data_IF_492315434650
#
_entry.id   IF_492315434650
#
_cell.length_a   1.000
_cell.length_b   1.000
_cell.length_c   1.000
_cell.angle_alpha   90.00
_cell.angle_beta   90.00
_cell.angle_gamma   90.00
#
_symmetry.space_group_name_H-M   'P 1'
#
loop_
_entity.id
_entity.type
_entity.pdbx_description
1 polymer ?
#
# COMPACT_ATOMS: atom_id res chain seq x y z
N UNK A 1 36.88 12.38 -1.75
CA UNK A 1 36.44 11.07 -0.86
C UNK A 1 35.23 11.12 -1.33
N UNK A 2 34.89 10.21 -2.22
CA UNK A 2 33.41 9.95 -3.15
C UNK A 2 32.65 9.09 -1.57
N UNK A 3 31.98 9.65 -1.17
CA UNK A 3 30.90 9.26 -0.05
C UNK A 3 29.61 8.72 -0.97
N UNK A 4 29.82 7.41 -1.43
CA UNK A 4 28.58 6.47 -1.70
C UNK A 4 27.42 6.07 -0.86
N UNK A 5 26.95 6.63 -0.65
CA UNK A 5 25.62 6.04 0.44
C UNK A 5 25.92 4.80 0.46
N UNK A 6 26.56 3.89 1.12
CA UNK A 6 25.73 2.22 1.07
C UNK A 6 24.31 2.67 1.72
N UNK A 7 23.79 2.05 0.33
CA UNK A 7 22.07 1.78 0.57
C UNK A 7 21.81 0.93 1.70
N UNK A 8 20.97 1.09 2.49
CA UNK A 8 20.80 0.89 3.82
C UNK A 8 20.01 -0.83 3.17
N UNK A 9 20.34 -1.78 3.27
CA UNK A 9 19.79 -3.41 3.23
C UNK A 9 18.41 -3.04 2.81
N UNK A 10 17.84 -3.03 1.75
CA UNK A 10 16.37 -3.02 1.65
C UNK A 10 15.31 -2.98 2.68
N UNK A 11 14.60 -2.35 3.31
CA UNK A 11 13.28 -2.87 4.17
C UNK A 11 12.91 -3.52 3.55
N UNK A 12 12.53 -4.15 3.05
CA UNK A 12 11.77 -5.26 2.30
C UNK A 12 12.31 -6.74 2.54
N UNK A 13 13.79 -6.67 2.88
CA UNK A 13 14.43 -7.90 3.53
C UNK A 13 14.72 -8.05 4.74
N UNK A 14 14.25 -7.09 5.74
CA UNK A 14 14.85 -7.24 6.73
C UNK A 14 13.54 -8.11 7.90
N UNK A 15 14.28 -8.74 9.12
CA UNK A 15 13.45 -9.50 9.71
C UNK A 15 12.30 -8.41 9.90
N UNK A 16 10.83 -8.79 10.27
CA UNK A 16 9.95 -8.03 10.72
C UNK A 16 10.35 -7.22 11.71
N UNK A 17 10.50 -7.86 12.83
CA UNK A 17 11.47 -7.20 14.64
C UNK A 17 12.06 -6.09 13.38
N UNK A 18 12.74 -6.27 12.91
CA UNK A 18 13.68 -5.31 12.62
C UNK A 18 12.88 -4.06 11.88
N UNK A 19 12.56 -4.21 11.18
CA UNK A 19 11.57 -3.16 10.12
C UNK A 19 10.22 -2.44 11.75
N UNK A 20 9.62 -3.21 12.45
CA UNK A 20 9.21 -3.10 13.26
C UNK A 20 9.66 -2.06 14.40
N UNK A 21 11.23 -2.49 14.97
CA UNK A 21 12.08 -1.54 15.75
C UNK A 21 12.40 -0.23 15.14
N UNK A 22 12.42 -0.27 13.62
CA UNK A 22 12.87 0.79 12.96
C UNK A 22 11.82 1.67 12.71
N UNK A 23 10.75 1.37 12.43
CA UNK A 23 9.60 2.38 12.62
C UNK A 23 9.45 2.86 13.98
N UNK A 24 9.72 2.55 15.17
CA UNK A 24 9.47 3.05 16.22
C UNK A 24 10.65 3.73 16.77
N UNK A 25 11.71 3.49 16.33
CA UNK A 25 12.82 4.64 16.28
C UNK A 25 12.57 6.01 16.09
N UNK A 26 13.63 6.85 16.74
CA UNK A 26 13.06 8.71 16.69
C UNK A 26 14.38 8.72 15.21
N UNK A 27 13.32 8.11 14.27
CA UNK A 27 13.89 7.82 12.33
C UNK A 27 13.07 8.82 12.19
N UNK A 28 13.57 9.40 11.03
CA UNK A 28 12.81 10.47 9.57
C UNK A 28 11.89 9.11 9.00
N UNK A 29 12.78 7.97 8.91
CA UNK A 29 12.04 7.01 7.84
C UNK A 29 12.68 5.63 8.26
N UNK A 30 12.39 4.47 7.99
CA UNK A 30 11.02 4.62 7.45
C UNK A 30 9.30 4.57 8.00
N UNK A 31 8.64 4.82 7.77
CA UNK A 31 7.49 5.47 8.48
C UNK A 31 6.42 5.34 8.32
N UNK A 32 4.36 6.00 8.38
CA UNK A 32 3.24 5.39 8.04
C UNK A 32 3.23 4.82 6.76
N UNK A 33 3.92 5.38 5.75
CA UNK A 33 3.63 5.05 3.95
C UNK A 33 3.68 3.49 4.11
N UNK A 34 5.22 3.52 4.61
CA UNK A 34 5.80 2.26 4.98
C UNK A 34 5.36 1.12 5.38
N UNK A 35 4.78 1.38 6.31
CA UNK A 35 4.00 0.68 7.03
C UNK A 35 2.14 0.27 6.61
N UNK A 36 1.72 1.28 5.96
CA UNK A 36 0.53 1.18 5.35
C UNK A 36 1.23 0.17 3.62
N UNK A 37 2.17 0.25 2.76
CA UNK A 37 1.99 -0.66 2.29
C UNK A 37 2.54 -2.12 2.59
N UNK A 38 3.24 -1.78 3.61
CA UNK A 38 3.64 -3.69 4.45
C UNK A 38 1.73 -4.10 4.42
N UNK A 39 0.84 -3.06 5.16
CA UNK A 39 -0.13 -3.64 5.08
C UNK A 39 -0.95 -4.61 4.43
N UNK A 40 -0.87 -3.56 3.46
CA UNK A 40 -1.42 -3.74 1.82
C UNK A 40 -0.85 -4.99 1.22
N UNK A 41 0.92 -5.21 1.33
CA UNK A 41 1.12 -6.34 0.95
C UNK A 41 0.53 -7.53 1.88
N UNK A 42 0.85 -7.35 3.13
CA UNK A 42 0.20 -8.57 3.84
C UNK A 42 -1.30 -8.98 3.39
N UNK A 43 -2.05 -7.96 3.29
CA UNK A 43 -3.05 -8.25 3.09
C UNK A 43 -3.54 -9.24 2.01
N UNK A 44 -2.89 -8.82 0.28
CA UNK A 44 -2.76 -9.25 -0.74
C UNK A 44 -2.33 -10.35 -0.63
N UNK A 45 -1.18 -11.08 0.35
CA UNK A 45 -1.02 -12.15 0.43
C UNK A 45 -1.76 -13.06 1.16
N UNK A 46 -2.64 -12.75 1.97
CA UNK A 46 -3.53 -13.76 2.65
C UNK A 46 -4.51 -14.21 1.42
N UNK A 47 -5.04 -12.83 1.27
CA UNK A 47 -6.10 -13.98 0.12
C UNK A 47 -5.40 -14.56 -1.52
N UNK A 48 -4.61 -14.18 -1.59
CA UNK A 48 -3.55 -15.47 -3.00
C UNK A 48 -3.66 -16.37 -2.00
N UNK A 49 -3.19 -16.50 -0.80
CA UNK A 49 -3.71 -18.23 0.11
C UNK A 49 -4.98 -18.50 0.30
N UNK A 50 -5.85 -17.90 0.19
CA UNK A 50 -7.41 -18.38 0.47
C UNK A 50 -7.64 -18.79 -1.37
N UNK A 51 -6.62 -18.28 -2.27
CA UNK A 51 -7.15 -18.61 -3.52
C UNK A 51 -6.36 -19.79 -3.93
N UNK A 52 -5.66 -19.88 -3.12
CA UNK A 52 -4.17 -21.29 -3.66
C UNK A 52 -5.28 -22.34 -2.59
N UNK A 53 -5.61 -22.58 -1.19
CA UNK A 53 -6.24 -23.58 -0.65
C UNK A 53 -7.42 -24.16 -1.28
N UNK A 54 -7.99 -22.96 -2.30
CA UNK A 54 -9.31 -23.62 -3.07
C UNK A 54 -9.13 -23.81 -4.35
N UNK A 55 -8.27 -23.80 -5.11
CA UNK A 55 -7.97 -24.13 -6.75
C UNK A 55 -7.63 -25.41 -6.23
N UNK A 56 -7.81 -26.22 -7.47
CA UNK A 56 -8.14 -27.81 -7.41
C UNK A 56 -8.23 -28.27 -6.27
N UNK A 57 -8.97 -27.80 -5.25
CA UNK A 57 -9.93 -28.61 -4.27
C UNK A 57 -10.70 -29.29 -4.74
N UNK A 58 -11.35 -30.65 -4.26
CA UNK A 58 -12.40 -31.15 -5.03
C UNK A 58 -13.43 -30.32 -4.79
N UNK A 59 -14.32 -30.70 -5.12
CA UNK A 59 -16.00 -30.13 -4.62
C UNK A 59 -15.69 -28.15 -5.41
N UNK A 60 -14.24 -27.69 -5.84
CA UNK A 60 -13.88 -26.27 -6.19
C UNK A 60 -13.40 -26.14 -7.84
N UNK A 61 -13.77 -26.72 -8.63
CA UNK A 61 -13.49 -27.25 -9.82
C UNK A 61 -14.59 -25.95 -10.87
N UNK A 62 -15.55 -25.53 -10.30
CA UNK A 62 -16.43 -24.80 -10.80
C UNK A 62 -15.76 -22.87 -10.57
N UNK A 63 -14.98 -23.12 -9.66
CA UNK A 63 -14.54 -21.50 -9.40
C UNK A 63 -13.06 -21.98 -9.54
N UNK A 64 -12.33 -22.69 -9.87
CA UNK A 64 -10.84 -22.77 -9.83
C UNK A 64 -10.51 -21.66 -10.88
N UNK A 65 -11.13 -21.67 -12.36
CA UNK A 65 -10.67 -21.00 -12.78
C UNK A 65 -10.03 -19.67 -12.92
N UNK A 66 -11.86 -18.85 -12.00
CA UNK A 66 -11.52 -17.26 -11.90
C UNK A 66 -10.97 -17.16 -10.64
N UNK A 67 -10.58 -17.95 -9.79
CA UNK A 67 -9.88 -18.03 -8.60
C UNK A 67 -8.42 -17.68 -9.02
N UNK A 68 -8.10 -18.62 -9.69
CA UNK A 68 -6.69 -18.59 -10.32
C UNK A 68 -6.36 -17.23 -11.45
N UNK A 69 -7.01 -16.76 -11.67
CA UNK A 69 -7.44 -15.40 -12.43
C UNK A 69 -7.24 -14.48 -11.40
N UNK A 70 -8.18 -14.23 -10.39
CA UNK A 70 -7.77 -13.39 -9.31
C UNK A 70 -6.50 -13.86 -8.45
N UNK A 71 -6.30 -15.14 -8.21
CA UNK A 71 -4.83 -15.23 -7.72
C UNK A 71 -3.24 -14.80 -8.23
N UNK A 72 -3.53 -14.67 -9.72
CA UNK A 72 -2.62 -14.27 -10.68
C UNK A 72 -2.44 -12.33 -10.55
N UNK A 73 -3.40 -11.72 -10.28
CA UNK A 73 -3.63 -10.08 -9.89
C UNK A 73 -3.22 -10.07 -8.73
N UNK A 74 -3.94 -10.73 -7.56
CA UNK A 74 -3.11 -10.34 -6.31
C UNK A 74 -2.06 -10.52 -6.38
N UNK A 75 -1.02 -11.71 -6.74
CA UNK A 75 0.25 -11.77 -7.03
C UNK A 75 1.20 -10.96 -7.26
N UNK A 76 0.67 -9.94 -8.47
CA UNK A 76 0.95 -8.83 -9.16
C UNK A 76 0.65 -7.41 -7.85
N UNK A 77 -0.24 -7.34 -7.61
CA UNK A 77 -0.84 -6.17 -6.54
C UNK A 77 0.56 -6.60 -5.16
N UNK A 78 0.48 -7.44 -4.78
CA UNK A 78 1.32 -7.81 -3.53
C UNK A 78 2.47 -7.63 -3.67
N UNK A 79 3.87 -8.09 -5.04
CA UNK A 79 4.49 -7.43 -5.66
C UNK A 79 4.52 -5.90 -5.82
N UNK A 80 3.73 -5.27 -6.14
CA UNK A 80 3.30 -3.72 -6.05
C UNK A 80 3.81 -3.27 -4.70
N UNK A 81 2.75 -3.61 -3.99
CA UNK A 81 2.76 -3.35 -2.31
C UNK A 81 4.48 -3.24 -1.77
N UNK A 82 4.84 -4.28 -2.31
CA UNK A 82 6.23 -4.59 -1.25
C UNK A 82 7.43 -3.58 -1.85
N UNK A 83 7.15 -3.60 -3.26
CA UNK A 83 8.04 -2.49 -3.40
C UNK A 83 7.73 -0.78 -2.95
N UNK A 84 6.68 -0.82 -2.61
CA UNK A 84 6.14 0.62 -1.86
C UNK A 84 6.73 0.57 -0.95
N UNK A 85 6.74 -0.10 0.02
CA UNK A 85 7.59 -0.24 1.34
C UNK A 85 8.89 0.91 1.11
N UNK A 86 9.83 0.05 0.14
CA UNK A 86 11.16 1.08 -0.21
C UNK A 86 10.82 2.17 -0.89
N UNK A 87 10.02 2.21 -1.80
CA UNK A 87 9.55 3.68 -2.32
C UNK A 87 9.13 4.46 -1.51
N UNK A 88 8.76 4.41 -0.57
CA UNK A 88 7.92 5.48 0.37
C UNK A 88 9.30 5.84 0.95
N UNK A 89 9.62 4.94 1.52
CA UNK A 89 11.20 5.80 2.37
C UNK A 89 12.19 6.69 1.50
N UNK A 90 12.26 6.25 -0.26
CA UNK A 90 13.01 6.84 -0.62
C UNK A 90 12.52 7.76 -1.21
N UNK A 91 11.33 7.85 -1.57
CA UNK A 91 10.13 9.34 -1.76
C UNK A 91 10.65 10.64 -0.78
N UNK A 92 10.70 10.09 0.11
CA UNK A 92 11.09 10.51 1.78
C UNK A 92 12.25 11.59 1.72
N UNK A 93 12.93 10.29 1.58
CA UNK A 93 14.90 11.15 1.41
C UNK A 93 15.41 11.53 0.88
N UNK A 94 14.56 11.56 -0.70
CA UNK A 94 14.79 12.55 -1.61
C UNK A 94 14.64 13.77 -1.53
N UNK A 95 13.29 14.04 -0.87
CA UNK A 95 12.39 15.38 -0.29
C UNK A 95 13.85 16.06 0.43
N UNK A 96 13.82 15.15 1.68
CA UNK A 96 14.76 15.72 2.54
C UNK A 96 16.21 15.93 2.15
N UNK A 97 17.05 15.44 1.01
CA UNK A 97 17.90 16.09 0.69
C UNK A 97 17.87 17.07 -0.12
N UNK A 98 16.63 16.81 -1.15
CA UNK A 98 16.63 18.12 -1.94
C UNK A 98 16.30 19.51 -1.22
N UNK A 99 15.10 19.53 -0.15
CA UNK A 99 15.04 20.89 0.59
C UNK A 99 16.25 21.60 1.72
N UNK A 100 17.63 20.67 1.26
CA UNK A 100 19.02 20.88 1.47
C UNK A 100 19.51 21.32 0.99
N UNK A 101 19.74 21.13 -0.63
CA UNK A 101 20.75 21.42 -1.36
C UNK A 101 20.78 23.37 -1.22
N UNK A 102 22.16 23.15 -1.84
CA UNK A 102 22.67 24.92 -1.49
C UNK A 102 21.86 25.86 -2.51
N UNK A 103 21.79 26.97 -2.94
CA UNK A 103 21.12 28.10 -2.96
C UNK A 103 21.73 29.30 -2.96
N UNK A 104 22.83 29.14 -3.13
CA UNK A 104 23.68 30.71 -3.59
C UNK A 104 23.86 31.29 -4.41
N UNK A 105 24.08 30.61 -5.89
CA UNK A 105 24.22 30.83 -7.05
C UNK A 105 23.09 30.75 -7.65
N UNK A 106 22.33 31.64 -8.58
CA UNK A 106 21.30 31.45 -10.05
C UNK A 106 20.75 29.73 -10.56
N UNK A 107 22.08 29.20 -10.63
CA UNK A 107 21.99 27.93 -11.04
C UNK A 107 22.21 27.09 -9.78
N UNK A 108 22.15 26.50 -8.95
CA UNK A 108 21.75 25.74 -7.38
C UNK A 108 20.96 26.46 -7.33
N UNK A 109 19.92 27.47 -6.90
CA UNK A 109 18.82 27.99 -6.54
C UNK A 109 17.82 26.86 -8.16
N UNK A 110 18.18 27.00 -8.90
CA UNK A 110 17.49 26.26 -10.35
C UNK A 110 17.60 24.57 -10.09
N UNK A 111 18.08 23.95 -9.70
CA UNK A 111 18.65 22.58 -9.64
C UNK A 111 17.92 22.57 -8.32
N UNK A 112 18.24 23.53 -6.84
CA UNK A 112 17.39 22.87 -5.78
C UNK A 112 15.87 23.13 -5.97
N UNK A 113 15.26 24.06 -6.95
CA UNK A 113 14.13 24.26 -7.25
C UNK A 113 13.42 23.00 -8.01
N UNK A 114 14.25 22.72 -8.96
CA UNK A 114 13.55 21.44 -9.56
C UNK A 114 13.53 20.18 -8.91
N UNK A 115 14.98 19.88 -8.22
CA UNK A 115 15.11 18.77 -7.27
C UNK A 115 13.61 18.68 -5.90
N UNK A 116 13.59 19.82 -5.46
CA UNK A 116 12.33 20.11 -4.72
C UNK A 116 10.98 19.61 -5.30
N UNK A 117 10.53 20.00 -6.55
CA UNK A 117 9.35 19.92 -6.92
C UNK A 117 9.13 18.47 -8.04
N UNK A 118 10.36 17.69 -7.91
CA UNK A 118 10.07 16.31 -8.62
C UNK A 118 9.91 15.27 -6.98
N UNK A 119 10.86 15.84 -6.02
CA UNK A 119 10.58 14.80 -4.91
C UNK A 119 9.38 15.29 -4.01
N UNK A 120 9.00 15.96 -4.24
CA UNK A 120 7.98 16.61 -3.77
C UNK A 120 6.20 16.09 -4.20
N UNK A 121 6.92 15.83 -5.83
CA UNK A 121 5.89 14.82 -6.26
C UNK A 121 5.76 13.47 -6.06
N UNK A 122 6.75 12.83 -5.74
CA UNK A 122 6.79 11.27 -5.48
C UNK A 122 6.07 11.07 -4.09
N UNK A 123 6.45 12.49 -3.40
CA UNK A 123 5.77 12.10 -1.46
C UNK A 123 4.70 11.76 -1.73
N UNK A 124 3.46 12.48 -3.13
CA UNK A 124 2.06 12.38 -2.84
C UNK A 124 1.93 11.26 -3.72
N UNK A 125 2.25 11.10 -4.91
CA UNK A 125 1.98 9.84 -5.69
C UNK A 125 2.63 8.63 -5.46
N UNK A 126 3.96 8.16 -4.85
CA UNK A 126 3.94 6.95 -3.85
C UNK A 126 2.75 6.46 -2.74
N UNK A 127 2.37 7.12 -1.99
CA UNK A 127 1.14 6.56 -1.04
C UNK A 127 0.24 6.82 -1.82
N UNK A 128 -0.38 7.71 -3.29
CA UNK A 128 -1.47 7.50 -3.84
C UNK A 128 -1.45 6.22 -4.47
N UNK A 129 -0.06 5.68 -4.95
CA UNK A 129 -0.01 4.30 -5.79
C UNK A 129 -0.62 3.01 -4.72
N UNK A 130 0.07 2.95 -3.15
CA UNK A 130 0.03 2.74 -2.27
C UNK A 130 -1.50 2.35 -2.09
N UNK A 131 -2.10 3.19 -1.81
CA UNK A 131 -3.71 3.71 -2.12
C UNK A 131 -4.96 3.13 -2.48
N UNK A 132 -4.34 3.04 -4.34
CA UNK A 132 -5.06 2.34 -5.00
C UNK A 132 -4.40 0.70 -5.15
N UNK A 133 -3.62 0.44 -5.10
CA UNK A 133 -3.31 -0.71 -5.11
C UNK A 133 -4.28 -2.23 -4.22
N UNK A 134 -3.89 -1.52 -2.80
CA UNK A 134 -4.87 -1.82 -1.53
C UNK A 134 -5.97 -2.28 -2.16
N UNK A 135 -6.34 -1.22 -2.71
CA UNK A 135 -8.29 -0.71 -2.98
C UNK A 135 -8.55 -1.83 -4.58
N UNK A 136 -7.34 -2.14 -5.13
CA UNK A 136 -7.57 -3.01 -6.41
C UNK A 136 -7.26 -4.16 -5.75
N UNK A 137 -6.67 -4.51 -4.66
CA UNK A 137 -6.74 -5.79 -4.00
C UNK A 137 -8.01 -6.30 -3.06
N UNK A 138 -8.57 -5.34 -2.71
CA UNK A 138 -9.51 -5.19 -1.76
C UNK A 138 -10.98 -5.66 -2.69
N UNK A 139 -11.04 -5.09 -4.02
CA UNK A 139 -11.59 -5.70 -5.04
C UNK A 139 -12.20 -7.08 -5.01
N UNK A 140 -10.91 -7.84 -5.15
CA UNK A 140 -11.45 -9.35 -4.77
C UNK A 140 -11.75 -10.48 -3.57
N UNK A 141 -11.69 -8.92 -2.41
CA UNK A 141 -12.12 -9.82 -1.33
C UNK A 141 -13.56 -10.58 -1.05
N UNK A 142 -14.46 -9.65 -1.59
CA UNK A 142 -15.41 -10.31 -1.76
C UNK A 142 -16.06 -11.93 -2.70
N UNK A 143 -15.51 -11.49 -3.90
CA UNK A 143 -15.65 -13.23 -4.55
C UNK A 143 -15.07 -13.89 -3.68
N UNK A 144 -13.37 -13.58 -3.30
CA UNK A 144 -12.45 -14.82 -2.04
C UNK A 144 -13.51 -15.25 -1.11
N UNK A 145 -14.34 -14.00 -0.29
CA UNK A 145 -14.89 -14.90 0.82
C UNK A 145 -16.20 -15.41 0.21
N UNK A 146 -16.29 -15.33 -0.31
CA UNK A 146 -17.84 -15.70 -1.49
C UNK A 146 -17.68 -16.97 -1.47
N UNK A 147 -16.71 -17.52 -2.76
CA UNK A 147 -16.71 -18.62 -3.52
C UNK A 147 -15.48 -19.74 -2.92
N UNK A 148 -14.68 -19.14 -2.15
CA UNK A 148 -13.23 -19.73 -1.39
C UNK A 148 -13.55 -20.75 -0.99
N UNK A 149 -12.59 -21.23 -0.06
CA UNK A 149 -12.42 -22.55 0.81
C UNK A 149 -12.84 -21.89 2.44
N UNK A 150 -14.20 -22.69 2.76
CA UNK A 150 -14.94 -22.16 4.16
C UNK A 150 -13.52 -21.75 5.22
N UNK A 151 -12.79 -23.19 5.40
CA UNK A 151 -11.70 -23.31 6.42
C UNK A 151 -10.75 -21.91 6.56
N UNK A 152 -10.84 -21.37 5.69
CA UNK A 152 -9.73 -19.97 5.50
C UNK A 152 -10.37 -18.83 5.32
N UNK A 153 -12.02 -19.15 5.72
CA UNK A 153 -12.24 -17.74 5.90
C UNK A 153 -12.01 -16.53 6.70
N UNK A 154 -11.29 -17.18 7.98
CA UNK A 154 -10.31 -16.40 8.50
C UNK A 154 -9.38 -15.78 8.00
N UNK A 155 -8.63 -15.53 7.34
CA UNK A 155 -7.30 -15.40 6.59
C UNK A 155 -7.78 -14.30 5.41
N UNK A 156 -8.83 -14.79 5.21
CA UNK A 156 -9.59 -13.30 4.06
C UNK A 156 -10.42 -12.70 4.61
N UNK A 157 -10.85 -12.49 5.55
CA UNK A 157 -10.94 -11.67 6.62
C UNK A 157 -9.76 -10.73 7.05
N UNK A 158 -8.85 -11.13 7.64
CA UNK A 158 -7.64 -10.75 8.25
C UNK A 158 -6.73 -9.66 6.78
N UNK A 159 -6.95 -10.43 5.66
CA UNK A 159 -6.52 -9.77 4.44
C UNK A 159 -7.02 -8.80 4.05
N UNK A 160 -8.73 -8.59 4.36
CA UNK A 160 -9.86 -7.59 3.75
C UNK A 160 -9.48 -6.40 4.32
N UNK A 161 -9.25 -6.73 5.89
CA UNK A 161 -8.79 -6.09 7.20
C UNK A 161 -7.43 -5.00 6.79
N UNK A 162 -6.65 -5.86 6.71
CA UNK A 162 -5.09 -5.54 6.36
C UNK A 162 -5.25 -4.61 4.88
N UNK A 163 -6.07 -4.60 4.05
CA UNK A 163 -5.72 -4.15 2.51
C UNK A 163 -6.77 -2.76 3.36
N UNK A 164 -7.48 -2.37 3.81
CA UNK A 164 -8.41 -1.21 4.46
C UNK A 164 -7.40 -0.60 4.89
N UNK A 165 -6.52 -1.40 5.97
CA UNK A 165 -5.80 -0.14 6.88
C UNK A 165 -4.49 0.75 6.30
N UNK A 166 -3.91 -0.66 5.39
CA UNK A 166 -3.26 -0.55 4.16
C UNK A 166 -3.69 1.01 3.83
N UNK A 167 -4.67 0.88 3.00
CA UNK A 167 -5.46 2.33 2.14
C UNK A 167 -5.75 3.38 2.76
N UNK A 168 -5.98 3.38 3.62
CA UNK A 168 -6.47 4.69 4.83
C UNK A 168 -5.15 5.27 5.35
N UNK A 169 -4.28 4.08 5.53
CA UNK A 169 -2.63 5.08 6.05
C UNK A 169 -2.08 5.32 4.91
N UNK A 170 -2.39 4.97 3.41
CA UNK A 170 -1.76 5.28 2.60
C UNK A 170 -2.21 6.60 2.28
N UNK A 171 -3.76 6.91 2.02
CA UNK A 171 -4.27 8.06 1.90
C UNK A 171 -4.26 9.23 2.94
N UNK A 172 -3.98 8.77 4.62
CA UNK A 172 -3.58 9.86 5.25
C UNK A 172 -1.95 10.42 4.88
N UNK A 173 -1.09 9.88 4.35
CA UNK A 173 0.24 9.75 3.72
C UNK A 173 0.47 10.90 2.46
N UNK A 174 -0.77 10.61 1.62
CA UNK A 174 -1.38 11.51 0.63
C UNK A 174 -1.66 12.63 1.31
N UNK A 175 -2.92 13.00 1.86
CA UNK A 175 -3.23 14.23 2.51
C UNK A 175 -2.28 15.42 3.54
N UNK A 176 -1.75 14.37 4.16
CA UNK A 176 -0.36 15.36 4.41
C UNK A 176 0.50 16.02 3.74
N UNK A 177 0.62 15.71 2.79
CA UNK A 177 1.55 16.12 1.70
C UNK A 177 0.70 17.32 0.63
N UNK A 178 -0.34 17.35 1.00
CA UNK A 178 -1.44 18.37 0.60
C UNK A 178 -1.87 19.48 1.29
N UNK A 179 -0.87 18.97 2.69
CA UNK A 179 -1.35 20.44 3.35
C UNK A 179 -1.23 21.26 3.12
N UNK A 180 -1.85 22.71 3.01
CA UNK A 180 -1.33 24.02 2.78
C UNK A 180 -1.24 24.36 1.13
N UNK A 181 -1.87 23.13 0.50
CA UNK A 181 -2.04 23.20 -1.12
C UNK A 181 -3.92 23.65 -1.81
N UNK A 182 -4.03 24.46 -2.25
CA UNK A 182 -4.98 24.64 -2.63
C UNK A 182 -5.24 24.71 -3.91
N UNK A 183 -4.57 24.84 -4.98
CA UNK A 183 -4.55 24.62 -6.59
C UNK A 183 -5.73 23.01 -6.79
N UNK A 184 -6.24 23.58 -8.10
CA UNK A 184 -6.90 22.77 -8.53
C UNK A 184 -6.33 20.93 -8.75
N UNK A 185 -5.10 21.20 -8.82
CA UNK A 185 -4.90 19.64 -8.95
C UNK A 185 -4.81 18.99 -7.42
N UNK A 186 -4.68 19.72 -6.23
CA UNK A 186 -4.33 19.13 -5.08
C UNK A 186 -5.80 19.27 -4.87
N UNK A 187 -7.12 19.72 -5.49
CA UNK A 187 -8.15 19.68 -4.26
C UNK A 187 -9.05 18.54 -5.49
N UNK A 188 -8.88 17.98 -6.38
CA UNK A 188 -8.75 16.44 -7.53
C UNK A 188 -8.34 15.60 -6.64
N UNK A 189 -6.90 15.44 -5.56
CA UNK A 189 -6.58 14.29 -5.58
C UNK A 189 -7.10 14.38 -3.79
N UNK A 190 -7.63 15.24 -2.94
CA UNK A 190 -8.51 15.02 -2.10
C UNK A 190 -10.03 14.43 -2.11
N UNK A 191 -10.55 14.90 -3.11
CA UNK A 191 -11.84 14.12 -3.87
C UNK A 191 -12.19 12.87 -4.06
N UNK A 192 -10.87 12.54 -5.06
CA UNK A 192 -10.34 11.37 -5.44
C UNK A 192 -9.72 10.24 -4.08
N UNK A 193 -8.89 10.77 -3.15
CA UNK A 193 -8.96 10.29 -1.84
C UNK A 193 -10.19 9.66 -1.22
N UNK A 194 -11.00 10.79 -0.99
CA UNK A 194 -12.37 10.27 0.17
C UNK A 194 -12.90 9.48 -0.70
N UNK A 195 -13.22 9.60 -2.34
CA UNK A 195 -14.25 8.70 -2.93
C UNK A 195 -13.55 7.81 -3.14
N UNK A 196 -12.26 6.69 -2.94
CA UNK A 196 -11.50 5.67 -3.11
C UNK A 196 -11.54 5.17 -1.47
N UNK A 197 -11.73 5.77 -0.40
CA UNK A 197 -12.11 5.86 1.46
C UNK A 197 -13.14 5.09 1.47
N UNK A 198 -14.27 5.82 0.58
CA UNK A 198 -15.81 5.75 0.39
C UNK A 198 -16.41 4.46 0.09
N UNK A 199 -15.55 3.87 -1.48
CA UNK A 199 -15.91 2.97 -1.63
C UNK A 199 -15.48 1.66 -0.80
N UNK A 200 -13.85 1.92 -0.53
CA UNK A 200 -13.02 0.54 0.16
C UNK A 200 -14.09 0.25 1.40
N UNK A 201 -14.62 1.41 2.31
CA UNK A 201 -15.19 0.63 3.29
C UNK A 201 -16.61 -0.16 3.54
N UNK A 202 -17.25 0.61 2.25
CA UNK A 202 -18.48 -0.20 1.36
C UNK A 202 -18.09 -1.58 1.41
N UNK A 203 -17.42 -1.60 0.56
CA UNK A 203 -17.15 -3.28 -0.37
C UNK A 203 -16.49 -3.67 1.55
N UNK A 204 -16.05 -3.20 2.01
CA UNK A 204 -15.23 -3.95 3.47
C UNK A 204 -16.18 -4.53 4.35
N UNK A 205 -17.55 -3.22 4.37
CA UNK A 205 -18.80 -3.82 5.19
C UNK A 205 -19.43 -4.94 4.41
N UNK A 206 -19.28 -5.18 3.03
CA UNK A 206 -19.82 -6.27 2.14
C UNK A 206 -19.54 -7.71 2.84
N UNK A 207 -17.75 -7.51 2.52
CA UNK A 207 -17.27 -8.64 2.99
C UNK A 207 -17.46 -9.09 4.28
N UNK A 208 -17.10 -7.89 5.66
CA UNK A 208 -17.39 -8.72 6.98
C UNK A 208 -19.10 -9.51 7.08
N UNK A 209 -20.11 -8.84 6.55
CA UNK A 209 -21.33 -9.79 6.24
C UNK A 209 -21.30 -10.84 5.43
N UNK A 210 -20.35 -11.62 4.99
CA UNK A 210 -20.26 -12.37 4.04
C UNK A 210 -19.15 -13.11 5.26
N UNK A 211 -18.36 -12.80 5.98
CA UNK A 211 -17.39 -13.36 6.69
C UNK A 211 -18.18 -14.10 8.10
N UNK A 212 -19.21 -13.14 8.57
CA UNK A 212 -20.08 -13.00 9.56
C UNK A 212 -21.20 -14.13 9.19
N UNK A 213 -21.48 -14.18 7.98
CA UNK A 213 -22.29 -15.70 7.38
C UNK A 213 -21.76 -17.05 7.83
N UNK A 214 -20.60 -16.83 7.16
CA UNK A 214 -19.45 -18.38 6.93
C UNK A 214 -19.28 -18.57 8.37
N UNK A 215 -19.17 -17.85 9.44
CA UNK A 215 -18.32 -18.19 10.76
C UNK A 215 -19.66 -18.46 11.46
N UNK A 216 -20.94 -18.35 11.20
CA UNK A 216 -22.25 -18.82 11.91
C UNK A 216 -22.85 -20.23 11.74
N UNK A 217 -22.53 -20.78 10.48
CA UNK A 217 -22.84 -21.76 9.91
C UNK A 217 -24.08 -21.91 9.00
#
# INVERSE_FOLDING_TARGET
MSYTPEMPSKLVYQPVAGFVEQIAAKSPAPGGGSAAALSGSVGAALLVMVCEFTIGKKGYEAVSTELATVRDKLEELRLKLLKQIDEDTWAFSRFRVAVKLPESTSEEKSRKEKEVAEATTDTIEVPRQTMHQCRAALEFALTIVSKGNPNTVSDAATGAEMLLAGLEGAANNVLINLLGRSDDKSNLLRTEVERTRTEARRELAEVRSHVEMKLRG
#
